data_IF_194411014696
#
_entry.id   IF_194411014696
#
_cell.length_a   1.000
_cell.length_b   1.000
_cell.length_c   1.000
_cell.angle_alpha   90.00
_cell.angle_beta   90.00
_cell.angle_gamma   90.00
#
_symmetry.space_group_name_H-M   'P 1'
#
loop_
_entity.id
_entity.type
_entity.pdbx_description
1 polymer ?
#
# COMPACT_ATOMS: atom_id res chain seq x y z
N UNK A 1 4.33 -29.16 4.99
CA UNK A 1 4.57 -28.13 4.49
C UNK A 1 4.48 -27.27 5.23
N UNK A 2 4.57 -27.34 5.35
CA UNK A 2 4.80 -26.19 5.56
C UNK A 2 4.74 -25.44 4.94
N UNK A 3 4.52 -25.67 4.88
CA UNK A 3 4.66 -24.75 3.57
C UNK A 3 5.60 -23.97 3.44
N UNK A 4 6.61 -24.08 2.28
CA UNK A 4 7.71 -22.92 2.31
C UNK A 4 7.09 -21.91 1.64
N UNK A 5 5.97 -21.70 1.22
CA UNK A 5 5.49 -20.53 0.71
C UNK A 5 5.36 -19.42 1.43
N UNK A 6 5.48 -19.84 3.19
CA UNK A 6 5.52 -18.88 4.30
C UNK A 6 6.95 -18.53 3.92
N UNK A 7 7.80 -18.80 3.75
CA UNK A 7 9.28 -17.92 3.67
C UNK A 7 8.85 -16.75 2.32
N UNK A 8 8.19 -16.98 1.60
CA UNK A 8 8.00 -16.11 0.28
C UNK A 8 7.43 -14.79 0.78
N UNK A 9 6.55 -14.89 1.51
CA UNK A 9 5.64 -13.87 2.48
C UNK A 9 6.57 -13.15 3.18
N UNK A 10 7.64 -13.37 3.76
CA UNK A 10 8.54 -12.79 4.81
C UNK A 10 9.00 -11.73 3.82
N UNK A 11 9.97 -12.03 2.73
CA UNK A 11 10.49 -11.37 2.05
C UNK A 11 9.69 -10.06 1.34
N UNK A 12 8.22 -9.66 0.94
CA UNK A 12 7.50 -9.09 0.27
C UNK A 12 7.39 -8.12 0.95
N UNK A 13 8.39 -7.06 0.80
CA UNK A 13 8.38 -5.79 2.21
C UNK A 13 8.28 -4.51 0.93
N UNK A 14 7.76 -3.98 1.02
CA UNK A 14 7.87 -2.50 0.08
C UNK A 14 7.78 -1.20 1.10
N UNK A 15 8.36 -0.14 1.06
CA UNK A 15 8.15 1.11 1.17
C UNK A 15 8.37 2.20 -0.22
N UNK A 16 7.16 2.70 -0.11
CA UNK A 16 6.49 3.78 -0.92
C UNK A 16 6.28 5.16 0.12
N UNK A 17 6.38 6.00 -1.15
CA UNK A 17 5.97 7.71 -0.81
C UNK A 17 4.92 8.02 -1.68
N UNK A 18 4.61 8.65 -1.21
CA UNK A 18 3.25 9.03 -2.31
C UNK A 18 2.25 10.31 -1.56
N UNK A 19 1.37 10.45 -2.41
CA UNK A 19 -0.28 11.40 -2.16
C UNK A 19 -0.90 10.39 -1.32
N UNK A 20 -1.62 10.70 -0.68
CA UNK A 20 -3.08 9.98 -0.61
C UNK A 20 -4.32 10.73 -1.95
N UNK A 21 -4.28 9.62 -2.55
CA UNK A 21 -5.32 10.57 -4.03
C UNK A 21 -6.56 9.96 -3.97
N UNK A 22 -7.11 9.45 -3.03
CA UNK A 22 -8.43 9.01 -2.75
C UNK A 22 -8.71 8.70 -1.89
N UNK A 23 -10.42 9.20 -0.98
CA UNK A 23 -10.89 9.31 0.29
C UNK A 23 -10.42 7.66 0.72
N UNK A 24 -10.63 7.76 2.28
CA UNK A 24 -10.81 6.39 2.79
C UNK A 24 -11.73 5.81 2.87
N UNK A 25 -11.67 4.59 2.27
CA UNK A 25 -13.19 3.62 2.18
C UNK A 25 -13.16 2.31 2.94
N UNK A 26 -13.76 2.11 3.94
CA UNK A 26 -14.39 0.97 4.76
C UNK A 26 -13.85 -0.29 3.84
N UNK A 27 -13.22 -1.26 4.23
CA UNK A 27 -12.89 -2.54 3.52
C UNK A 27 -14.27 -3.01 3.95
N UNK A 28 -13.30 -4.10 5.26
CA UNK A 28 -14.13 -4.66 6.16
C UNK A 28 -13.29 -4.78 7.99
N UNK A 29 -13.53 -5.61 8.19
CA UNK A 29 -13.65 -5.52 9.67
C UNK A 29 -13.52 -7.16 10.06
N UNK A 30 -12.08 -7.16 10.84
CA UNK A 30 -11.81 -8.92 11.41
C UNK A 30 -11.19 -8.51 12.47
N UNK A 31 -11.45 -9.21 13.31
CA UNK A 31 -11.10 -9.92 15.08
C UNK A 31 -11.55 -8.54 15.37
N UNK A 32 -12.48 -7.45 15.21
CA UNK A 32 -12.57 -6.77 16.04
C UNK A 32 -12.04 -5.37 15.25
N UNK A 33 -11.17 -5.20 14.54
CA UNK A 33 -10.79 -4.21 13.75
C UNK A 33 -10.86 -3.64 12.79
N UNK A 34 -11.28 -2.64 12.00
CA UNK A 34 -11.89 -2.29 10.71
C UNK A 34 -10.94 -1.97 10.13
N UNK A 35 -10.56 -1.95 8.71
CA UNK A 35 -9.61 -1.29 7.83
C UNK A 35 -10.08 -0.90 6.71
N UNK A 36 -9.23 -0.10 5.79
CA UNK A 36 -9.61 1.12 5.11
C UNK A 36 -8.85 0.54 4.00
N UNK A 37 -8.99 1.52 2.77
CA UNK A 37 -8.23 1.36 1.48
C UNK A 37 -8.57 2.52 1.05
N UNK A 38 -7.08 2.33 0.52
CA UNK A 38 -7.14 4.15 -0.46
C UNK A 38 -6.51 3.87 -1.47
N UNK A 39 -6.50 5.22 -2.51
CA UNK A 39 -5.01 4.89 -3.69
C UNK A 39 -4.23 5.94 -3.03
N UNK A 40 -2.88 5.33 -3.43
CA UNK A 40 -1.31 6.45 -3.14
C UNK A 40 -0.91 6.58 -4.60
N UNK A 41 -1.06 7.79 -4.44
CA UNK A 41 -0.50 8.25 -6.04
C UNK A 41 1.25 8.42 -5.94
N UNK A 42 2.09 7.64 -6.53
CA UNK A 42 3.59 7.76 -6.48
C UNK A 42 3.68 8.51 -7.77
N UNK A 43 4.55 9.90 -8.34
CA UNK A 43 4.86 10.14 -8.91
C UNK A 43 6.45 10.06 -9.41
N UNK A 44 6.70 9.44 -10.61
CA UNK A 44 7.97 9.13 -11.38
C UNK A 44 8.67 10.35 -11.40
N UNK A 45 9.58 10.24 -11.96
CA UNK A 45 10.36 11.22 -12.49
C UNK A 45 10.29 11.79 -13.57
N UNK A 46 9.61 10.84 -15.03
CA UNK A 46 8.80 11.07 -15.86
C UNK A 46 7.87 11.84 -16.15
N UNK A 47 6.96 11.78 -14.44
CA UNK A 47 6.15 12.66 -14.62
C UNK A 47 4.81 12.07 -14.73
N UNK A 48 4.89 10.68 -14.23
CA UNK A 48 3.68 9.82 -14.86
C UNK A 48 3.43 9.27 -13.17
N UNK A 49 2.27 9.08 -12.55
CA UNK A 49 1.96 9.20 -11.47
C UNK A 49 1.46 7.54 -11.29
N UNK A 50 2.14 6.68 -10.53
CA UNK A 50 1.84 5.42 -10.32
C UNK A 50 0.52 5.21 -9.39
N UNK A 51 -0.72 4.26 -9.56
CA UNK A 51 -1.56 4.26 -7.96
C UNK A 51 -1.37 3.12 -8.12
N UNK A 52 -1.21 3.30 -6.31
CA UNK A 52 -1.26 1.45 -5.75
C UNK A 52 -2.55 1.65 -4.72
N UNK A 53 -2.89 0.37 -5.08
CA UNK A 53 -4.14 0.78 -3.83
C UNK A 53 -3.31 -0.16 -2.15
N UNK A 54 -3.84 0.47 -0.89
CA UNK A 54 -3.23 0.53 0.28
C UNK A 54 -3.97 0.53 0.95
N UNK A 55 -3.73 -0.84 1.84
CA UNK A 55 -4.92 -1.53 2.66
C UNK A 55 -4.08 -0.94 4.13
N UNK A 56 -5.46 -0.15 5.34
CA UNK A 56 -4.69 0.09 6.39
C UNK A 56 -5.49 -0.53 7.46
N UNK A 57 -5.37 -0.73 8.46
CA UNK A 57 -6.26 -0.39 9.93
C UNK A 57 -6.62 0.96 10.10
N UNK A 58 -7.30 0.86 10.98
CA UNK A 58 -8.32 1.99 11.38
C UNK A 58 -7.72 2.81 12.42
N UNK A 59 -6.56 1.61 13.47
CA UNK A 59 -6.21 2.20 14.40
C UNK A 59 -4.44 3.06 13.87
N UNK A 60 -4.28 2.69 12.83
CA UNK A 60 -3.10 3.74 12.33
C UNK A 60 -3.66 4.61 11.73
N UNK A 61 -4.56 4.64 11.27
CA UNK A 61 -4.96 5.96 10.46
C UNK A 61 -5.26 6.80 11.59
N UNK A 62 -6.04 6.77 12.83
CA UNK A 62 -6.11 7.66 14.25
C UNK A 62 -4.39 8.12 14.77
N UNK A 63 -3.58 7.00 14.58
CA UNK A 63 -2.20 7.30 15.37
C UNK A 63 -1.64 8.82 14.32
N UNK A 64 -1.96 8.08 12.85
CA UNK A 64 -1.08 9.11 11.67
C UNK A 64 -1.86 9.93 11.71
N UNK A 65 -3.42 10.29 12.15
CA UNK A 65 -3.92 11.49 11.46
C UNK A 65 -4.11 11.93 9.89
N UNK A 66 -4.45 10.33 9.72
CA UNK A 66 -4.44 10.46 8.16
C UNK A 66 -5.37 11.03 7.40
N UNK A 67 -5.63 12.03 6.20
CA UNK A 67 -6.08 12.59 5.43
C UNK A 67 -5.81 12.74 4.15
N UNK A 68 -7.06 12.42 3.04
CA UNK A 68 -7.04 12.73 1.67
C UNK A 68 -6.04 14.26 1.35
N UNK A 69 -4.94 13.58 0.43
CA UNK A 69 -4.07 14.89 0.17
C UNK A 69 -2.69 15.12 0.83
N UNK A 70 -2.30 13.56 1.84
CA UNK A 70 -1.54 14.09 2.67
C UNK A 70 -0.43 13.57 1.65
N UNK A 71 1.20 13.66 1.95
CA UNK A 71 2.61 13.00 1.59
C UNK A 71 2.54 11.98 3.07
N UNK A 72 2.39 11.43 2.39
CA UNK A 72 3.21 10.01 3.38
C UNK A 72 4.21 8.77 3.07
N UNK A 73 4.64 8.24 3.86
CA UNK A 73 6.02 6.91 3.27
C UNK A 73 5.01 5.82 4.40
N UNK A 74 4.66 4.63 3.52
CA UNK A 74 4.21 3.33 3.80
C UNK A 74 5.01 2.55 3.89
N UNK A 75 5.38 1.76 5.19
CA UNK A 75 5.98 0.49 4.94
C UNK A 75 4.94 -0.52 5.25
N UNK A 76 5.19 -1.70 4.45
CA UNK A 76 4.05 -2.83 4.43
C UNK A 76 4.54 -3.87 3.89
N UNK A 77 3.41 -5.21 3.70
CA UNK A 77 3.99 -5.92 2.88
C UNK A 77 3.14 -5.94 1.84
N UNK A 78 3.31 -6.51 0.63
CA UNK A 78 2.64 -6.45 -0.76
C UNK A 78 2.17 -7.65 -0.71
N UNK A 79 0.59 -7.50 -1.45
CA UNK A 79 -0.18 -8.72 -1.79
C UNK A 79 -0.67 -8.40 -2.74
N UNK A 80 -0.99 -9.95 -3.55
CA UNK A 80 -1.15 -9.97 -4.74
C UNK A 80 -2.36 -11.11 -4.34
N UNK A 81 -3.10 -11.09 -5.76
CA UNK A 81 -4.92 -11.32 -5.40
C UNK A 81 -5.26 -11.44 -6.91
N UNK A 82 -5.77 -12.52 -7.11
CA UNK A 82 -6.35 -12.33 -8.77
C UNK A 82 -7.84 -12.55 -8.62
N UNK A 83 -8.29 -11.44 -9.66
CA UNK A 83 -9.82 -11.47 -9.51
C UNK A 83 -10.30 -11.65 -11.01
N UNK A 84 -11.04 -12.27 -10.91
CA UNK A 84 -12.00 -12.91 -11.71
C UNK A 84 -12.91 -11.64 -12.36
N UNK A 85 -13.25 -10.91 -13.79
CA UNK A 85 -13.85 -10.46 -13.85
C UNK A 85 -14.44 -10.45 -15.57
N UNK A 86 -15.42 -10.73 -15.79
CA UNK A 86 -16.18 -11.41 -16.70
C UNK A 86 -15.54 -12.49 -18.03
N UNK A 87 -15.04 -13.33 -16.71
CA UNK A 87 -14.40 -14.25 -17.45
C UNK A 87 -12.50 -14.06 -17.09
N UNK A 88 -12.33 -12.96 -17.14
CA UNK A 88 -10.84 -12.73 -17.26
C UNK A 88 -10.09 -12.55 -15.74
N UNK A 89 -8.68 -13.20 -15.85
CA UNK A 89 -8.19 -13.00 -14.56
C UNK A 89 -7.29 -11.66 -14.32
N UNK A 90 -7.96 -10.69 -13.14
CA UNK A 90 -7.20 -9.92 -13.02
C UNK A 90 -5.88 -10.07 -11.83
N UNK A 91 -4.93 -9.75 -12.13
CA UNK A 91 -3.57 -9.63 -11.21
C UNK A 91 -4.21 -7.81 -10.15
N UNK A 92 -3.96 -8.11 -8.92
CA UNK A 92 -4.41 -7.19 -8.06
C UNK A 92 -3.13 -7.06 -7.07
N UNK A 93 -2.69 -5.65 -7.36
CA UNK A 93 -1.50 -5.54 -6.23
C UNK A 93 -2.44 -4.54 -4.86
N UNK A 94 -2.01 -4.68 -3.74
CA UNK A 94 -2.03 -4.16 -2.55
C UNK A 94 -1.11 -3.95 -1.93
N UNK A 95 -0.72 -3.19 -1.03
CA UNK A 95 -0.15 -2.64 -0.11
C UNK A 95 -0.68 -2.77 1.39
N UNK A 96 -0.26 -3.64 2.37
CA UNK A 96 -0.78 -3.70 3.52
C UNK A 96 -0.03 -3.11 4.69
N UNK A 97 -0.40 -1.79 5.05
CA UNK A 97 0.49 -0.70 5.83
C UNK A 97 0.76 -1.75 7.06
N UNK A 98 1.76 -1.32 7.43
CA UNK A 98 1.94 -1.45 8.78
C UNK A 98 2.70 -0.50 9.65
N UNK A 99 3.44 0.42 9.17
CA UNK A 99 3.50 1.68 9.15
C UNK A 99 3.21 2.58 8.26
N UNK A 100 3.17 3.86 8.81
CA UNK A 100 2.82 5.28 8.21
C UNK A 100 3.76 6.18 8.75
N UNK A 101 3.84 7.59 7.73
CA UNK A 101 4.50 8.55 8.66
C UNK A 101 3.93 9.81 7.62
N UNK A 102 3.26 10.27 8.19
CA UNK A 102 2.58 11.81 7.92
C UNK A 102 3.55 13.01 8.23
N UNK A 103 3.10 14.09 7.79
CA UNK A 103 3.54 15.17 8.16
C UNK A 103 4.55 15.15 7.03
N UNK A 104 5.02 14.61 5.88
CA UNK A 104 5.92 14.87 4.93
C UNK A 104 5.80 15.72 3.85
N UNK A 105 7.06 16.41 3.23
CA UNK A 105 7.28 17.35 2.21
C UNK A 105 7.43 16.68 1.35
N UNK A 106 6.75 16.37 0.02
CA UNK A 106 7.20 15.79 -1.32
C UNK A 106 8.27 16.12 -1.70
N UNK A 107 9.10 17.37 -1.29
CA UNK A 107 10.32 17.43 -2.01
C UNK A 107 11.81 16.93 -0.86
N UNK A 108 11.07 16.62 -0.01
CA UNK A 108 11.55 15.42 1.06
C UNK A 108 12.64 14.43 0.46
N UNK A 109 11.25 13.54 -0.26
CA UNK A 109 11.75 13.00 -0.91
C UNK A 109 12.12 12.48 -2.23
N UNK A 110 12.49 11.44 -2.53
CA UNK A 110 13.16 11.17 -3.94
C UNK A 110 11.82 9.99 -3.98
N UNK A 111 11.01 10.15 -4.77
CA UNK A 111 9.89 8.80 -5.26
C UNK A 111 10.56 7.65 -5.68
N UNK A 112 10.58 6.58 -4.56
CA UNK A 112 11.15 5.55 -5.17
C UNK A 112 10.13 4.22 -4.58
N UNK A 113 10.11 3.18 -4.94
CA UNK A 113 9.69 2.38 -4.93
C UNK A 113 10.65 0.69 -4.18
N UNK A 114 10.39 0.64 -3.00
CA UNK A 114 11.46 -0.60 -2.89
C UNK A 114 10.95 -1.83 -2.56
N UNK A 115 11.38 -3.07 -3.14
CA UNK A 115 10.65 -3.78 -3.00
C UNK A 115 11.63 -4.89 -2.63
N UNK A 116 11.32 -5.85 -1.24
CA UNK A 116 12.69 -6.64 -1.16
C UNK A 116 11.74 -8.15 -1.36
N UNK A 117 12.31 -9.04 -1.64
CA UNK A 117 11.84 -10.35 -2.73
C UNK A 117 11.38 -10.16 -3.60
N UNK A 118 10.71 -9.24 -4.41
CA UNK A 118 10.28 -9.01 -5.00
C UNK A 118 10.49 -8.54 -6.21
N UNK A 119 10.03 -8.57 -7.19
CA UNK A 119 10.42 -8.28 -8.78
C UNK A 119 9.77 -7.26 -8.78
N UNK A 120 10.09 -5.83 -9.17
CA UNK A 120 9.31 -4.72 -9.50
C UNK A 120 9.86 -3.29 -10.64
N UNK A 121 9.22 -3.41 -11.70
CA UNK A 121 9.91 -3.08 -12.57
C UNK A 121 9.19 -1.48 -12.46
#
# INVERSE_FOLDING_TARGET
>A
MKSTTDNVYETNKAIVAGSVSSPLKFSHKTYGEAFYTFVLGIERRSGYVDEINVMISERLIYESSLYEGDFVEIAGQVRTYNESIDGRNKLNVVIFAREIETGLSEEYFENYIYLEGFLCK
#
